data_IF_521902643850
#
_entry.id   IF_521902643850
#
_cell.length_a   1.000
_cell.length_b   1.000
_cell.length_c   1.000
_cell.angle_alpha   90.00
_cell.angle_beta   90.00
_cell.angle_gamma   90.00
#
_symmetry.space_group_name_H-M   'P 1'
#
loop_
_entity.id
_entity.type
_entity.pdbx_description
1 polymer ?
#
# COMPACT_ATOMS: atom_id res chain seq x y z
N UNK A 1 4.14 16.20 13.54
CA UNK A 1 5.43 15.73 13.98
C UNK A 1 5.14 14.22 13.32
N UNK A 2 6.42 13.35 12.94
CA UNK A 2 6.57 12.03 12.27
C UNK A 2 7.55 11.32 12.87
N UNK A 3 8.14 10.36 11.72
CA UNK A 3 9.23 9.29 12.49
C UNK A 3 10.75 9.92 12.78
N UNK A 4 11.06 11.01 12.32
CA UNK A 4 12.31 11.50 12.85
C UNK A 4 12.67 11.96 14.69
N UNK A 5 11.20 12.95 15.14
CA UNK A 5 10.98 13.18 16.32
C UNK A 5 10.80 11.66 16.81
N UNK A 6 9.94 10.74 16.77
CA UNK A 6 10.24 9.33 17.35
C UNK A 6 11.30 8.98 17.79
N UNK A 7 11.99 8.56 16.95
CA UNK A 7 13.91 8.31 17.26
C UNK A 7 14.63 9.46 17.69
N UNK A 8 14.61 10.74 17.04
CA UNK A 8 15.58 11.56 18.26
C UNK A 8 14.78 12.08 19.47
N UNK A 9 13.60 11.70 19.18
CA UNK A 9 12.93 13.15 20.87
C UNK A 9 13.64 14.31 21.05
N UNK A 10 14.28 14.77 19.68
CA UNK A 10 14.24 16.36 19.31
C UNK A 10 13.66 17.51 19.88
N UNK A 11 13.97 18.05 21.13
CA UNK A 11 13.22 19.84 21.03
C UNK A 11 12.70 20.63 19.78
N UNK A 12 13.88 20.32 18.99
CA UNK A 12 13.55 21.43 18.03
C UNK A 12 12.68 20.80 16.55
N UNK A 13 12.75 19.44 16.12
CA UNK A 13 11.56 18.56 15.32
C UNK A 13 10.50 18.95 16.37
N UNK A 14 9.83 18.72 17.34
CA UNK A 14 8.92 18.77 18.28
C UNK A 14 8.14 20.26 18.53
N UNK A 15 9.16 21.67 18.35
CA UNK A 15 8.54 23.03 18.05
C UNK A 15 8.30 23.64 16.25
N UNK A 16 8.83 22.52 15.35
CA UNK A 16 8.84 23.17 14.02
C UNK A 16 7.86 21.77 13.53
N UNK A 17 6.58 21.14 13.73
CA UNK A 17 5.93 20.01 12.84
C UNK A 17 5.66 20.37 11.55
N UNK A 18 5.86 19.38 10.65
CA UNK A 18 5.52 18.93 8.86
C UNK A 18 4.20 19.26 9.06
N UNK A 19 3.48 19.24 7.61
CA UNK A 19 1.98 18.85 7.77
C UNK A 19 2.07 17.92 6.59
N UNK A 20 0.77 17.10 6.86
CA UNK A 20 0.76 16.21 5.14
C UNK A 20 -0.18 16.94 4.72
N UNK A 21 0.13 16.80 3.29
CA UNK A 21 -0.86 17.60 1.72
C UNK A 21 -0.92 16.19 1.14
N UNK A 22 -2.48 15.88 0.56
CA UNK A 22 -2.55 14.64 -0.34
C UNK A 22 -3.66 15.61 -1.11
N UNK A 23 -3.92 14.90 -2.30
CA UNK A 23 -5.47 15.34 -3.58
C UNK A 23 -5.86 13.90 -3.21
N UNK A 24 -6.97 14.54 -3.25
CA UNK A 24 -8.67 13.91 -3.36
C UNK A 24 -9.01 13.87 -4.93
N UNK A 25 -9.09 12.71 -5.65
CA UNK A 25 -9.45 12.58 -7.08
C UNK A 25 -10.56 12.69 -7.22
N UNK A 26 -11.36 12.98 -8.34
CA UNK A 26 -13.08 13.32 -8.45
C UNK A 26 -13.51 12.24 -8.52
N UNK A 27 -12.91 11.34 -9.29
CA UNK A 27 -13.38 9.97 -9.68
C UNK A 27 -13.69 8.61 -8.02
N UNK A 28 -14.90 8.44 -8.31
CA UNK A 28 -15.20 7.59 -7.14
C UNK A 28 -14.72 6.45 -7.32
N UNK A 29 -14.39 5.81 -6.34
CA UNK A 29 -13.41 4.26 -6.19
C UNK A 29 -13.82 3.91 -4.83
N UNK A 30 -14.26 2.31 -5.09
CA UNK A 30 -14.36 1.73 -4.23
C UNK A 30 -13.20 1.01 -3.75
N UNK A 31 -12.92 1.29 -1.88
CA UNK A 31 -11.52 0.57 -1.72
C UNK A 31 -11.87 -0.34 -0.50
N UNK A 32 -11.56 -1.63 -0.88
CA UNK A 32 -11.23 -2.51 -0.10
C UNK A 32 -10.32 -3.02 0.79
N UNK A 33 -10.54 -3.50 1.61
CA UNK A 33 -9.18 -4.20 2.50
C UNK A 33 -9.76 -5.67 2.56
N UNK A 34 -8.26 -6.71 2.04
CA UNK A 34 -8.39 -7.74 2.29
C UNK A 34 -8.06 -8.63 3.47
N UNK A 35 -7.32 -9.92 3.06
CA UNK A 35 -6.61 -10.73 4.24
C UNK A 35 -5.65 -11.91 3.28
N UNK A 36 -5.03 -12.61 4.14
CA UNK A 36 -4.69 -13.65 3.21
C UNK A 36 -5.27 -14.45 2.45
N UNK A 37 -6.57 -14.55 2.91
CA UNK A 37 -7.56 -15.23 1.86
C UNK A 37 -8.06 -14.61 0.47
N UNK A 38 -8.01 -15.62 -0.60
CA UNK A 38 -8.12 -15.26 -1.69
C UNK A 38 -9.97 -14.68 -1.53
N UNK A 39 -10.00 -13.72 -2.22
CA UNK A 39 -11.50 -13.41 -2.96
C UNK A 39 -12.12 -12.81 -1.31
N UNK A 40 -11.32 -12.37 -0.42
CA UNK A 40 -12.09 -11.93 0.87
C UNK A 40 -11.58 -10.43 0.95
N UNK A 41 -12.87 -9.43 0.60
CA UNK A 41 -12.36 -8.10 0.64
C UNK A 41 -13.79 -7.60 1.56
N UNK A 42 -13.27 -6.60 2.67
CA UNK A 42 -13.91 -5.90 2.77
C UNK A 42 -14.25 -4.09 3.01
N UNK A 43 -15.46 -4.17 2.64
CA UNK A 43 -15.34 -2.41 2.22
C UNK A 43 -15.45 -1.16 3.41
N UNK A 44 -14.32 -0.23 3.00
CA UNK A 44 -13.32 0.74 3.27
C UNK A 44 -13.30 1.91 3.37
N UNK A 45 -12.49 3.03 3.57
CA UNK A 45 -12.13 4.01 3.10
C UNK A 45 -10.78 4.26 2.59
N UNK A 46 -10.23 5.33 1.65
CA UNK A 46 -8.88 4.93 0.97
C UNK A 46 -7.89 5.53 2.12
N UNK A 47 -8.74 7.12 1.87
CA UNK A 47 -8.68 7.79 3.30
C UNK A 47 -8.68 8.21 4.71
N UNK A 48 -7.27 7.45 5.52
CA UNK A 48 -8.08 7.75 7.05
C UNK A 48 -7.93 9.34 7.36
N UNK A 49 -9.00 9.95 6.75
CA UNK A 49 -8.55 11.52 7.81
C UNK A 49 -8.61 11.28 8.64
N UNK A 50 -9.12 10.36 9.69
CA UNK A 50 -8.85 10.67 11.35
C UNK A 50 -7.39 10.29 11.41
N UNK A 51 -6.32 9.83 10.64
CA UNK A 51 -5.19 9.58 10.77
C UNK A 51 -4.06 11.61 11.19
N UNK A 52 -3.72 12.21 12.38
CA UNK A 52 -3.36 12.83 12.98
C UNK A 52 -2.17 12.68 13.75
N UNK A 53 -1.61 13.98 14.34
CA UNK A 53 -0.22 13.75 15.18
C UNK A 53 0.80 13.25 14.17
N UNK A 54 1.38 12.11 15.55
CA UNK A 54 2.49 11.64 14.46
C UNK A 54 2.32 10.09 13.65
N UNK A 55 1.06 10.14 13.47
CA UNK A 55 0.79 9.22 12.23
C UNK A 55 0.08 9.95 11.57
N UNK A 56 -0.02 10.94 10.94
CA UNK A 56 -0.40 11.66 10.09
C UNK A 56 0.03 11.37 8.55
N UNK A 57 0.67 10.37 8.13
CA UNK A 57 1.09 9.72 6.79
C UNK A 57 0.33 8.34 6.57
N UNK A 58 -0.24 7.75 7.77
CA UNK A 58 -1.49 6.87 7.53
C UNK A 58 -2.84 7.38 7.11
N UNK A 59 -2.85 8.80 6.66
CA UNK A 59 -4.15 9.41 5.80
C UNK A 59 -4.05 8.29 4.37
N UNK A 60 -2.83 7.38 4.51
CA UNK A 60 -3.02 7.17 3.07
C UNK A 60 -3.17 5.41 3.08
N UNK A 61 -3.81 5.39 2.44
CA UNK A 61 -4.06 3.68 2.59
C UNK A 61 -4.54 2.87 3.81
N UNK A 62 -4.47 4.14 4.77
CA UNK A 62 -4.94 3.47 5.99
C UNK A 62 -3.40 3.02 7.02
N UNK A 63 -2.61 3.53 6.70
CA UNK A 63 -1.36 3.04 6.82
C UNK A 63 -1.03 1.75 6.29
N UNK A 64 -0.19 0.59 6.52
CA UNK A 64 0.52 -0.47 5.85
C UNK A 64 -0.35 -2.07 6.54
N UNK A 65 -1.37 -1.85 5.61
CA UNK A 65 -2.47 -3.06 5.57
C UNK A 65 -1.74 -4.17 4.91
N UNK A 66 -1.73 -5.52 5.14
CA UNK A 66 -1.14 -6.76 3.94
C UNK A 66 -1.59 -6.32 2.51
N UNK A 67 -3.24 -6.15 2.08
CA UNK A 67 -3.36 -5.93 1.03
C UNK A 67 -4.65 -4.82 1.28
N UNK A 68 -4.81 -4.51 0.57
CA UNK A 68 -5.78 -3.44 -0.18
C UNK A 68 -6.63 -3.44 -1.78
N UNK A 69 -7.39 -2.95 -2.03
CA UNK A 69 -7.95 -3.16 -3.80
C UNK A 69 -8.93 -1.91 -3.47
N UNK A 70 -8.44 -1.07 -4.88
CA UNK A 70 -9.33 0.14 -5.06
C UNK A 70 -9.85 -0.35 -6.77
N UNK A 71 -10.96 -0.43 -6.75
CA UNK A 71 -11.49 -0.44 -7.97
C UNK A 71 -12.50 1.17 -8.70
N UNK A 72 -12.44 0.97 -9.81
CA UNK A 72 -12.22 2.40 -10.68
C UNK A 72 -13.52 2.28 -11.50
N UNK A 73 -13.78 3.26 -12.27
CA UNK A 73 -15.42 3.15 -12.84
C UNK A 73 -14.39 3.28 -14.38
N UNK A 74 -13.03 3.36 -14.13
CA UNK A 74 -12.41 2.75 -16.08
C UNK A 74 -12.30 1.61 -16.21
N UNK A 75 -12.83 1.23 -17.46
CA UNK A 75 -13.03 0.08 -18.08
C UNK A 75 -11.84 0.12 -19.48
N UNK A 76 -10.84 -0.37 -19.12
CA UNK A 76 -9.70 -0.36 -19.88
C UNK A 76 -9.14 -1.41 -19.71
N UNK A 77 -9.14 -2.59 -19.07
CA UNK A 77 -8.98 -4.19 -19.40
C UNK A 77 -7.32 -3.82 -18.37
N UNK A 78 -6.85 -2.38 -17.88
CA UNK A 78 -5.73 -2.33 -16.81
C UNK A 78 -5.64 -2.67 -15.81
N UNK A 79 -4.99 -3.73 -14.99
CA UNK A 79 -5.37 -4.30 -13.93
C UNK A 79 -3.46 -4.15 -13.47
N UNK A 80 -3.47 -3.54 -11.95
CA UNK A 80 -2.32 -3.52 -11.60
C UNK A 80 -1.55 -3.75 -10.40
N UNK A 81 -1.11 -4.70 -9.91
CA UNK A 81 -0.43 -4.55 -8.14
C UNK A 81 0.96 -4.02 -8.09
N UNK A 82 0.57 -3.18 -6.84
CA UNK A 82 1.50 -2.30 -5.99
C UNK A 82 2.20 -3.17 -4.86
N UNK A 83 3.31 -3.91 -5.40
CA UNK A 83 4.16 -4.54 -4.17
C UNK A 83 5.31 -3.19 -3.61
N UNK A 84 5.09 -3.21 -2.19
CA UNK A 84 5.37 -2.02 -1.79
C UNK A 84 6.30 -1.85 0.02
N UNK A 85 6.26 -1.43 0.23
CA UNK A 85 6.31 -1.22 1.85
C UNK A 85 6.13 0.38 2.37
N UNK A 86 6.05 1.17 3.07
CA UNK A 86 5.29 2.61 3.54
C UNK A 86 5.44 3.77 2.46
N UNK A 87 6.43 3.73 2.42
CA UNK A 87 6.78 4.30 0.93
C UNK A 87 5.37 4.80 -0.16
N UNK A 88 5.26 3.29 -0.53
CA UNK A 88 4.54 3.14 -1.60
C UNK A 88 3.25 3.51 -1.22
N UNK A 89 2.74 4.12 0.22
CA UNK A 89 1.27 4.35 0.64
C UNK A 89 0.64 5.97 -0.23
N UNK A 90 1.80 6.90 -0.16
CA UNK A 90 1.06 7.96 -0.71
C UNK A 90 1.36 7.79 -2.15
N UNK A 91 1.76 6.97 -2.89
CA UNK A 91 2.02 7.07 -4.23
C UNK A 91 0.82 6.24 -4.89
N UNK A 92 0.28 4.88 -4.36
CA UNK A 92 -0.65 4.09 -4.53
C UNK A 92 -2.17 4.74 -5.51
N UNK A 93 -2.38 5.91 -4.25
CA UNK A 93 -3.26 6.76 -5.08
C UNK A 93 -3.58 7.56 -6.31
N UNK A 94 -2.40 7.66 -7.19
CA UNK A 94 -2.51 8.34 -8.29
C UNK A 94 -2.60 7.06 -9.13
N UNK A 95 -2.52 5.70 -8.70
CA UNK A 95 -2.45 4.51 -9.73
C UNK A 95 -4.19 4.23 -10.45
N UNK A 96 -5.21 5.13 -9.84
CA UNK A 96 -6.73 5.07 -9.69
C UNK A 96 -7.25 5.84 -10.79
N UNK A 97 -6.55 6.48 -11.18
CA UNK A 97 -6.84 7.52 -12.80
C UNK A 97 -6.35 6.43 -14.27
N UNK A 98 -5.84 5.41 -14.13
CA UNK A 98 -4.92 4.72 -15.19
C UNK A 98 -5.67 3.32 -15.07
N UNK A 99 -5.79 2.86 -14.37
CA UNK A 99 -6.45 1.55 -14.22
C UNK A 99 -7.89 1.32 -13.89
N UNK A 100 -8.30 0.33 -13.71
CA UNK A 100 -9.77 -0.82 -13.99
C UNK A 100 -9.79 -1.08 -12.13
N UNK A 101 -8.25 -1.77 -11.96
CA UNK A 101 -8.08 -2.27 -11.15
C UNK A 101 -6.75 -2.02 -10.35
N UNK A 102 -6.34 -1.66 -9.06
CA UNK A 102 -4.96 -1.45 -8.54
C UNK A 102 -5.15 -2.36 -7.05
N UNK A 103 -4.73 -2.99 -7.09
CA UNK A 103 -4.38 -4.07 -5.75
C UNK A 103 -2.79 -3.49 -5.40
N UNK A 104 -3.12 -3.12 -3.95
CA UNK A 104 -1.31 -2.79 -3.21
C UNK A 104 -1.48 -3.61 -1.94
N UNK A 105 0.05 -4.06 -1.88
CA UNK A 105 0.33 -5.34 -1.40
C UNK A 105 1.52 -4.89 -0.54
N UNK A 106 1.43 -4.94 0.97
CA UNK A 106 2.74 -4.27 1.57
C UNK A 106 3.77 -6.08 1.81
N UNK A 107 4.43 -5.85 0.80
CA UNK A 107 5.64 -7.17 1.10
C UNK A 107 6.01 -7.57 2.63
N UNK A 108 5.67 -6.75 3.76
CA UNK A 108 6.29 -7.70 4.87
C UNK A 108 5.40 -8.51 5.62
N UNK A 109 4.04 -7.46 5.53
CA UNK A 109 3.21 -8.06 5.80
C UNK A 109 2.16 -9.25 5.61
N UNK A 110 2.12 -9.18 4.44
CA UNK A 110 0.75 -9.89 3.67
C UNK A 110 1.76 -11.10 3.45
N UNK A 111 0.71 -12.25 3.98
CA UNK A 111 1.19 -13.74 4.12
C UNK A 111 0.56 -14.59 2.91
N UNK A 112 -0.36 -14.31 2.14
CA UNK A 112 -1.32 -14.94 1.34
C UNK A 112 -0.43 -15.76 0.05
N UNK A 113 -0.89 -16.29 -0.77
CA UNK A 113 -0.78 -17.03 -1.72
C UNK A 113 -0.78 -16.01 -3.20
N UNK A 114 0.66 -15.15 -3.21
CA UNK A 114 0.97 -13.95 -4.20
C UNK A 114 0.24 -14.60 -5.41
N UNK A 115 0.81 -15.11 -5.75
CA UNK A 115 0.96 -15.87 -7.27
C UNK A 115 -0.55 -16.15 -7.70
N UNK A 116 -1.47 -17.35 -6.52
CA UNK A 116 -3.03 -17.52 -6.91
C UNK A 116 -3.58 -16.13 -6.83
N UNK A 117 -3.51 -15.40 -5.96
CA UNK A 117 -4.37 -13.52 -6.04
C UNK A 117 -4.30 -13.18 -6.84
N UNK A 118 -2.66 -12.97 -7.69
CA UNK A 118 -2.56 -11.97 -8.84
C UNK A 118 -3.61 -12.81 -9.99
N UNK A 119 -3.47 -14.17 -10.60
CA UNK A 119 -4.28 -14.91 -11.17
C UNK A 119 -5.78 -15.14 -10.97
N UNK A 120 -6.60 -14.93 -9.42
CA UNK A 120 -7.63 -15.15 -8.96
C UNK A 120 -8.57 -13.41 -9.58
N UNK A 121 -7.45 -12.71 -9.16
CA UNK A 121 -7.82 -10.88 -9.21
C UNK A 121 -7.63 -10.77 -10.95
N UNK A 122 -6.70 -11.45 -11.84
CA UNK A 122 -6.70 -11.03 -13.11
C UNK A 122 -5.59 -10.24 -13.09
N UNK A 123 -4.74 -9.81 -12.51
CA UNK A 123 -3.55 -8.56 -12.58
C UNK A 123 -2.42 -9.28 -13.72
N UNK A 124 -2.27 -7.87 -14.68
CA UNK A 124 -1.62 -8.24 -16.33
C UNK A 124 -0.40 -7.17 -15.93
N UNK A 125 -0.05 -6.65 -14.89
CA UNK A 125 1.10 -5.26 -14.60
C UNK A 125 1.70 -5.09 -13.18
N UNK A 126 2.46 -5.59 -12.69
CA UNK A 126 3.19 -5.32 -11.56
C UNK A 126 4.14 -4.37 -11.88
N UNK A 127 4.01 -3.93 -10.36
CA UNK A 127 5.18 -2.62 -10.01
C UNK A 127 5.57 -2.82 -8.30
N UNK A 128 6.74 -2.59 -8.62
CA UNK A 128 7.39 -2.45 -7.13
C UNK A 128 8.08 -1.12 -6.88
N UNK A 129 7.82 -0.34 -5.62
CA UNK A 129 7.84 0.85 -5.29
C UNK A 129 8.44 0.33 -3.79
N UNK A 130 9.54 0.68 -3.36
CA UNK A 130 10.75 1.08 -1.98
C UNK A 130 11.45 1.97 -1.94
N UNK A 131 11.37 2.57 -1.28
CA UNK A 131 12.57 3.18 -0.75
C UNK A 131 13.93 3.18 -0.84
N UNK A 132 15.03 3.84 -1.11
CA UNK A 132 16.41 3.05 -1.27
C UNK A 132 16.98 2.29 -0.24
N UNK A 133 16.61 2.61 0.85
CA UNK A 133 17.15 2.15 1.69
C UNK A 133 16.18 0.32 2.06
N UNK A 134 15.11 0.44 1.76
CA UNK A 134 14.44 -0.49 1.57
C UNK A 134 15.11 -1.56 0.40
N UNK A 135 14.94 -0.94 -0.31
CA UNK A 135 15.66 -1.60 -1.92
C UNK A 135 17.34 -2.04 -1.92
N UNK A 136 17.83 -1.70 -0.85
CA UNK A 136 19.12 -1.94 -0.63
C UNK A 136 19.21 -3.05 1.21
N UNK A 137 18.22 -3.95 1.82
CA UNK A 137 18.19 -4.09 3.26
C UNK A 137 17.84 -5.30 2.92
N UNK A 138 18.70 -6.66 3.09
CA UNK A 138 18.50 -7.67 3.21
C UNK A 138 17.19 -8.31 3.49
N UNK A 139 16.67 -7.54 4.63
CA UNK A 139 15.11 -8.21 4.89
C UNK A 139 14.09 -7.79 4.16
N UNK A 140 14.15 -6.85 3.49
CA UNK A 140 12.88 -6.40 2.81
C UNK A 140 13.54 -7.11 1.06
N UNK A 141 14.78 -7.72 0.51
CA UNK A 141 14.44 -8.04 -0.79
C UNK A 141 14.52 -9.58 -0.10
N UNK A 142 14.72 -10.49 1.30
CA UNK A 142 14.12 -11.09 1.43
C UNK A 142 12.48 -11.44 1.27
N UNK A 143 11.60 -10.11 1.91
CA UNK A 143 10.04 -10.04 2.08
C UNK A 143 9.64 -10.62 0.54
N UNK A 144 10.45 -9.57 -0.39
CA UNK A 144 9.85 -9.77 -1.97
C UNK A 144 9.98 -11.20 -2.33
N UNK A 145 10.94 -11.52 -2.39
CA UNK A 145 11.77 -12.90 -2.51
C UNK A 145 10.59 -14.07 -2.15
N UNK A 146 10.04 -14.01 -0.66
CA UNK A 146 9.14 -14.78 0.02
C UNK A 146 7.94 -14.82 -0.72
N UNK A 147 7.52 -13.05 -1.38
CA UNK A 147 5.76 -13.48 -1.38
C UNK A 147 6.18 -14.41 -3.17
N UNK A 148 6.87 -14.44 -3.76
CA UNK A 148 6.67 -15.61 -5.14
C UNK A 148 7.06 -16.94 -4.25
N UNK A 149 6.96 -17.31 -3.21
CA UNK A 149 7.36 -18.78 -2.74
C UNK A 149 6.17 -18.55 -1.78
N UNK A 150 5.36 -18.03 -1.11
CA UNK A 150 4.47 -18.04 -0.46
C UNK A 150 2.99 -18.87 -0.92
N UNK A 151 2.71 -20.04 -0.36
CA UNK A 151 1.63 -20.53 -0.72
C UNK A 151 1.89 -21.50 -1.54
N UNK A 152 3.43 -21.90 -2.45
CA UNK A 152 3.32 -23.33 -3.38
C UNK A 152 3.74 -24.30 -2.81
N UNK A 153 3.46 -24.59 -1.35
CA UNK A 153 3.65 -26.11 -0.46
C UNK A 153 2.45 -26.94 0.08
N UNK A 154 1.25 -26.34 -0.87
CA UNK A 154 -0.04 -27.17 -0.92
C UNK A 154 -0.42 -28.11 -1.58
#
# INVERSE_FOLDING_TARGET
MGFFYRLTKSAILKNNPDSVRYYLFPDSVNFFIGSKAIGYWALSHMYAEQASGDNSYSVFLQGDLPICKMETQHKNGRRIVLVKESYGNAFAPFLINNYEKVIVVDQRSYKGDFINMLKAEGINELLFINNIFAAHTQFHIDDIKNLAFRGANK
#
